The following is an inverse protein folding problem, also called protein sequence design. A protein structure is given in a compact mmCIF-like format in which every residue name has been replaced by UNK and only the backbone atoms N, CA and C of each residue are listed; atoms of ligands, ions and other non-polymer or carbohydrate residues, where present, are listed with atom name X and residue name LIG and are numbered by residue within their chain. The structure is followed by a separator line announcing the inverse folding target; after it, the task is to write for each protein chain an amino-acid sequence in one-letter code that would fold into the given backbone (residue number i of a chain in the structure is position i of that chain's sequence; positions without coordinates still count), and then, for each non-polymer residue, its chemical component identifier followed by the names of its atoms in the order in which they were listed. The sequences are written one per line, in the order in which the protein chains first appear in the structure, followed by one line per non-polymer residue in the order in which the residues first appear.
data_IF_423895663410
#
_entry.id   IF_423895663410
#
_cell.length_a   1.000
_cell.length_b   1.000
_cell.length_c   1.000
_cell.angle_alpha   90.00
_cell.angle_beta   90.00
_cell.angle_gamma   90.00
#
_symmetry.space_group_name_H-M   'P 1'
#
loop_
_entity.id
_entity.type
_entity.pdbx_description
1 polymer ?
#
# COMPACT_ATOMS: atom_id res chain seq x y z
N UNK A 1 1.57 -27.33 1.63
CA UNK A 1 0.00 -27.04 0.81
C UNK A 1 0.49 -25.35 0.86
N UNK A 2 0.71 -24.89 0.19
CA UNK A 2 0.84 -23.36 -0.24
C UNK A 2 -0.48 -22.99 -0.20
N UNK A 3 -0.51 -21.94 0.92
CA UNK A 3 -2.20 -21.04 1.31
C UNK A 3 -1.82 -19.94 0.35
N UNK A 4 -2.83 -19.75 -0.11
CA UNK A 4 -2.94 -17.96 -1.08
C UNK A 4 -4.04 -17.42 0.11
N UNK A 5 -4.05 -16.21 -0.60
CA UNK A 5 -5.11 -15.47 -0.06
C UNK A 5 -5.64 -15.15 -1.31
N UNK A 6 -6.98 -14.51 -1.39
CA UNK A 6 -7.31 -14.02 -2.90
C UNK A 6 -7.11 -12.54 -2.87
N UNK A 7 -6.36 -12.07 -4.32
CA UNK A 7 -6.16 -10.31 -4.30
C UNK A 7 -7.35 -9.39 -4.04
N UNK A 8 -8.08 -9.00 -5.05
CA UNK A 8 -9.45 -8.08 -4.76
C UNK A 8 -10.57 -8.77 -3.60
N UNK A 9 -10.70 -9.99 -3.60
CA UNK A 9 -11.60 -10.39 -2.45
C UNK A 9 -10.95 -9.83 -1.06
N UNK A 10 -9.68 -10.02 -0.63
CA UNK A 10 -8.89 -9.82 0.41
C UNK A 10 -9.43 -8.16 1.08
N UNK A 11 -8.96 -7.57 0.11
CA UNK A 11 -9.24 -6.07 0.29
C UNK A 11 -10.29 -5.71 -0.01
N UNK A 12 -11.78 -6.40 -0.90
CA UNK A 12 -13.00 -5.75 -0.45
C UNK A 12 -13.24 -6.32 0.84
N UNK A 13 -13.10 -7.62 1.34
CA UNK A 13 -13.48 -8.39 2.78
C UNK A 13 -12.74 -7.32 3.53
N UNK A 14 -11.59 -6.52 3.59
CA UNK A 14 -10.99 -5.98 4.37
C UNK A 14 -11.97 -4.54 4.38
N UNK A 15 -11.75 -4.06 3.24
CA UNK A 15 -12.74 -2.89 3.23
C UNK A 15 -14.59 -3.01 4.00
N UNK A 16 -15.13 -4.25 3.72
CA UNK A 16 -16.40 -4.55 4.16
C UNK A 16 -15.81 -4.64 5.70
N UNK A 17 -15.10 -5.34 6.46
CA UNK A 17 -14.69 -4.99 7.77
C UNK A 17 -14.58 -3.96 8.19
N UNK A 18 -13.80 -2.95 7.52
CA UNK A 18 -13.17 -1.41 8.32
C UNK A 18 -14.96 -0.69 8.00
N UNK A 19 -15.48 -1.01 7.34
CA UNK A 19 -16.80 -0.21 7.27
C UNK A 19 -17.97 -0.20 8.30
N UNK A 20 -18.22 -1.37 9.05
CA UNK A 20 -18.33 -2.09 9.88
C UNK A 20 -17.98 -1.39 11.59
N UNK A 21 -16.26 -1.75 11.32
CA UNK A 21 -15.38 -1.14 12.79
C UNK A 21 -15.08 0.61 12.84
N UNK A 22 -15.30 1.16 11.66
CA UNK A 22 -14.64 2.70 11.42
C UNK A 22 -15.48 3.37 12.24
N UNK A 23 -16.57 3.52 12.82
CA UNK A 23 -17.02 4.41 14.20
C UNK A 23 -16.29 4.19 15.75
N UNK A 24 -15.91 2.98 15.46
CA UNK A 24 -14.92 2.52 16.60
C UNK A 24 -13.53 2.65 16.58
N UNK A 25 -12.91 1.39 16.68
CA UNK A 25 -11.01 0.70 16.51
C UNK A 25 -10.55 1.75 15.78
N UNK A 26 -11.02 1.86 14.06
CA UNK A 26 -10.82 2.39 13.27
C UNK A 26 -11.01 4.31 12.70
N UNK A 27 -11.88 4.54 13.68
CA UNK A 27 -12.14 5.88 13.54
C UNK A 27 -11.40 7.44 12.97
N UNK A 28 -9.63 7.06 13.75
CA UNK A 28 -8.90 8.09 14.24
C UNK A 28 -7.90 7.58 12.66
N UNK A 29 -8.08 6.13 12.03
CA UNK A 29 -7.18 5.84 11.04
C UNK A 29 -7.58 6.49 9.76
N UNK A 30 -6.53 7.51 9.27
CA UNK A 30 -6.44 7.98 7.91
C UNK A 30 -6.45 6.92 6.52
N UNK A 31 -5.97 5.64 7.01
CA UNK A 31 -5.22 4.71 5.76
C UNK A 31 -4.95 3.12 6.93
N UNK A 32 -5.82 2.09 6.65
CA UNK A 32 -5.73 1.54 7.12
C UNK A 32 -4.61 0.41 6.55
N UNK A 33 -4.03 -0.51 6.47
CA UNK A 33 -3.55 -1.90 6.08
C UNK A 33 -3.23 -2.88 6.75
N UNK A 34 -3.55 -4.10 5.94
CA UNK A 34 -3.01 -5.33 6.38
C UNK A 34 -1.52 -5.72 5.81
N UNK A 35 -1.15 -6.51 7.16
CA UNK A 35 0.13 -6.84 6.39
C UNK A 35 -0.26 -8.32 6.83
N UNK A 36 0.52 -9.26 5.33
CA UNK A 36 0.43 -10.75 6.35
C UNK A 36 1.20 -11.39 5.69
N UNK A 37 1.60 -13.00 6.03
CA UNK A 37 2.48 -13.64 5.59
C UNK A 37 2.33 -14.70 4.47
N UNK A 38 1.08 -14.50 4.07
CA UNK A 38 0.28 -14.88 3.36
C UNK A 38 0.51 -15.18 1.94
N UNK A 39 1.09 -16.09 0.83
CA UNK A 39 1.16 -15.02 -0.59
C UNK A 39 -0.57 -14.31 -1.48
N UNK A 40 -0.34 -13.52 -2.00
CA UNK A 40 -1.47 -13.38 -2.65
C UNK A 40 -1.06 -13.61 -4.40
N UNK A 41 -2.86 -14.35 -4.50
CA UNK A 41 -3.08 -14.50 -5.61
C UNK A 41 -4.27 -14.78 -5.92
N UNK A 42 -4.16 -14.56 -7.49
CA UNK A 42 -5.40 -14.35 -8.39
C UNK A 42 -5.73 -15.83 -9.16
N UNK A 43 -7.15 -16.23 -8.96
CA UNK A 43 -7.84 -17.44 -9.73
C UNK A 43 -8.06 -16.95 -11.32
N UNK A 44 -6.82 -17.66 -12.12
CA UNK A 44 -7.73 -17.54 -13.11
C UNK A 44 -8.60 -18.90 -14.12
N UNK A 45 -10.21 -18.47 -14.07
CA UNK A 45 -10.56 -19.66 -14.47
C UNK A 45 -10.41 -19.77 -16.00
N UNK A 46 -8.80 -20.04 -16.75
CA UNK A 46 -8.72 -20.65 -17.46
C UNK A 46 -9.56 -22.50 -18.27
N UNK A 47 -10.36 -22.34 -18.81
CA UNK A 47 -10.83 -23.85 -19.25
C UNK A 47 -11.45 -24.64 -18.11
N UNK A 48 -11.99 -24.16 -17.23
CA UNK A 48 -12.20 -24.82 -15.94
C UNK A 48 -11.15 -25.32 -15.28
N UNK A 49 -9.67 -24.70 -15.36
CA UNK A 49 -8.80 -25.24 -14.59
C UNK A 49 -8.50 -24.36 -13.71
N UNK A 50 -9.07 -24.01 -12.30
CA UNK A 50 -8.54 -23.38 -11.10
C UNK A 50 -7.15 -22.61 -11.31
N UNK A 51 -6.58 -21.93 -11.50
CA UNK A 51 -4.72 -21.76 -11.33
C UNK A 51 -4.71 -20.47 -10.54
N UNK A 52 -4.05 -20.45 -9.12
CA UNK A 52 -3.44 -19.68 -8.69
C UNK A 52 -2.51 -19.05 -9.20
N UNK A 53 -2.57 -17.88 -9.84
CA UNK A 53 -1.63 -17.18 -10.63
C UNK A 53 -0.69 -16.51 -9.18
N UNK A 54 0.25 -15.86 -9.37
CA UNK A 54 1.36 -15.01 -8.46
C UNK A 54 0.20 -13.68 -8.62
N UNK A 55 -0.32 -13.11 -7.71
CA UNK A 55 -0.97 -11.84 -7.61
C UNK A 55 0.17 -10.57 -7.55
N UNK A 56 -0.18 -9.17 -7.37
CA UNK A 56 0.90 -8.52 -6.88
C UNK A 56 1.19 -8.52 -5.48
N UNK A 57 2.03 -8.23 -5.08
CA UNK A 57 2.40 -8.18 -3.49
C UNK A 57 1.93 -7.22 -2.81
N UNK A 58 0.53 -6.37 -3.13
CA UNK A 58 0.02 -5.30 -2.38
C UNK A 58 -1.01 -5.18 -3.22
N UNK A 59 -1.98 -4.44 -2.95
CA UNK A 59 -3.58 -4.11 -3.21
C UNK A 59 -3.54 -2.75 -2.20
N UNK A 60 -3.95 -1.28 -2.95
CA UNK A 60 -4.57 -0.45 -2.25
C UNK A 60 -5.48 0.57 -3.45
N UNK A 61 -6.56 0.97 -3.13
CA UNK A 61 -7.73 2.01 -3.53
C UNK A 61 -6.56 3.23 -3.88
N UNK A 62 -7.00 3.42 -5.73
CA UNK A 62 -6.35 4.89 -5.75
C UNK A 62 -7.44 6.14 -4.70
N UNK A 63 -6.67 6.94 -4.50
CA UNK A 63 -7.47 7.88 -3.57
C UNK A 63 -8.21 7.13 -2.41
N UNK A 64 -7.99 5.86 -2.15
CA UNK A 64 -8.58 5.61 -0.75
C UNK A 64 -8.63 6.29 0.66
N UNK A 65 -7.24 7.57 0.77
CA UNK A 65 -7.53 7.60 2.31
C UNK A 65 -8.40 8.61 2.41
N UNK A 66 -9.22 8.86 4.02
CA UNK A 66 -9.96 9.69 4.28
C UNK A 66 -11.03 9.30 3.74
N UNK A 67 -11.71 8.18 3.14
CA UNK A 67 -12.65 7.72 1.99
C UNK A 67 -13.59 6.20 2.92
N UNK A 68 -14.23 6.03 2.60
CA UNK A 68 -15.00 4.33 2.54
C UNK A 68 -14.00 3.71 2.40
N UNK A 69 -13.14 3.69 1.21
CA UNK A 69 -12.27 2.83 0.98
C UNK A 69 -10.48 2.99 1.07
N UNK A 70 -10.62 3.53 2.44
CA UNK A 70 -9.16 3.99 3.23
C UNK A 70 -8.42 2.30 3.48
N UNK A 71 -8.44 1.30 2.95
CA UNK A 71 -7.77 0.35 3.13
C UNK A 71 -6.74 -0.28 1.90
N UNK A 72 -5.87 -1.02 2.26
CA UNK A 72 -5.10 -1.70 1.79
C UNK A 72 -4.14 -2.81 2.37
N UNK A 73 -3.79 -3.57 1.30
CA UNK A 73 -3.16 -5.05 2.08
C UNK A 73 -1.67 -5.10 1.03
N UNK A 74 -1.18 -6.06 1.91
CA UNK A 74 0.35 -6.25 1.30
C UNK A 74 0.75 -7.63 1.69
N UNK A 75 1.53 -8.57 0.73
CA UNK A 75 2.43 -9.37 1.82
C UNK A 75 3.91 -9.01 2.08
N UNK A 76 3.89 -9.56 3.48
CA UNK A 76 5.23 -9.62 3.83
C UNK A 76 6.02 -10.76 3.89
N UNK A 77 7.55 -10.70 4.09
CA UNK A 77 7.94 -11.90 4.62
C UNK A 77 8.78 -11.49 6.01
N UNK A 78 8.95 -12.01 6.83
CA UNK A 78 9.12 -11.49 8.33
C UNK A 78 11.05 -11.56 7.90
N UNK A 79 11.50 -10.40 7.96
CA UNK A 79 13.34 -10.41 7.46
C UNK A 79 13.53 -10.39 6.33
N UNK A 80 12.54 -10.03 5.38
CA UNK A 80 13.47 -9.61 4.25
C UNK A 80 12.98 -8.41 3.77
N UNK A 81 12.35 -7.66 4.75
CA UNK A 81 12.06 -6.18 4.79
C UNK A 81 11.73 -5.54 2.97
N UNK A 82 11.28 -6.51 2.72
CA UNK A 82 10.59 -6.14 1.33
C UNK A 82 9.56 -5.78 1.13
N UNK A 83 8.41 -5.55 2.06
CA UNK A 83 6.94 -5.01 2.32
C UNK A 83 7.38 -3.59 2.65
N UNK A 84 8.30 -2.57 2.28
CA UNK A 84 9.14 -1.59 3.00
C UNK A 84 8.53 -0.73 1.38
N UNK A 85 9.07 -1.86 0.29
CA UNK A 85 8.64 -1.03 -1.19
C UNK A 85 7.36 -0.95 -1.51
N UNK A 86 7.02 -2.50 -1.08
CA UNK A 86 5.40 -2.78 -1.68
C UNK A 86 4.39 -1.77 -0.55
N UNK A 87 4.19 -1.57 0.62
CA UNK A 87 3.42 -0.88 1.32
C UNK A 87 3.90 0.51 0.36
N UNK A 88 4.91 1.14 0.82
CA UNK A 88 4.80 2.33 -0.05
C UNK A 88 4.44 2.72 -1.45
N UNK A 89 4.70 1.36 -2.13
CA UNK A 89 3.44 1.64 -3.53
C UNK A 89 2.33 1.79 -3.32
N UNK A 90 1.83 0.86 -2.63
CA UNK A 90 0.31 1.00 -1.92
C UNK A 90 -0.35 2.15 -1.33
N UNK A 91 0.66 2.40 -0.57
CA UNK A 91 0.32 3.93 -0.01
C UNK A 91 0.24 4.79 -0.69
N UNK A 92 1.50 5.49 -2.27
CA UNK A 92 1.20 5.99 -3.24
C UNK A 92 -0.09 6.20 -4.00
N UNK A 93 -0.80 4.69 -3.91
CA UNK A 93 -2.07 4.52 -4.42
C UNK A 93 -3.42 5.22 -4.00
N UNK A 94 -2.89 4.75 -1.87
CA UNK A 94 -3.99 5.44 -1.35
C UNK A 94 -3.79 7.04 -1.01
N UNK A 95 -2.88 7.82 -1.29
CA UNK A 95 -2.22 8.96 -1.59
C UNK A 95 -2.90 9.57 -3.04
N UNK A 96 -3.79 8.68 -3.87
CA UNK A 96 -3.59 9.56 -5.43
C UNK A 96 -3.00 8.48 -6.42
N UNK A 97 -2.03 8.46 -6.39
CA UNK A 97 -0.69 7.98 -7.33
C UNK A 97 -1.63 6.65 -8.15
N UNK A 98 -1.58 6.82 -9.84
CA UNK A 98 -1.90 6.18 -10.40
C UNK A 98 -0.41 5.79 -10.71
N UNK A 99 -0.44 4.18 -11.63
CA UNK A 99 1.22 3.90 -11.78
C UNK A 99 1.90 4.63 -12.89
N UNK A 100 2.92 4.36 -12.87
CA UNK A 100 3.43 5.43 -13.73
C UNK A 100 3.56 4.80 -15.49
N UNK A 101 2.93 6.57 -16.23
CA UNK A 101 2.88 5.87 -17.44
C UNK A 101 1.35 5.87 -17.84
N UNK A 102 0.55 5.72 -16.56
CA UNK A 102 -0.70 5.40 -16.68
C UNK A 102 -1.76 7.03 -16.77
N UNK A 103 -2.73 6.72 -17.27
CA UNK A 103 -4.00 8.05 -17.29
C UNK A 103 -4.61 8.26 -15.76
N UNK A 104 -5.14 9.11 -15.95
CA UNK A 104 -5.95 9.58 -14.66
C UNK A 104 -6.78 9.08 -14.49
N UNK A 105 -6.86 8.43 -12.83
CA UNK A 105 -8.29 7.83 -12.24
C UNK A 105 -9.64 8.63 -12.47
N UNK A 106 -10.48 7.96 -12.71
CA UNK A 106 -11.84 8.56 -13.52
C UNK A 106 -12.47 9.13 -12.17
N UNK A 107 -12.20 8.17 -11.13
CA UNK A 107 -13.16 8.95 -9.88
C UNK A 107 -12.92 9.97 -9.02
N UNK A 108 -11.33 10.52 -9.25
CA UNK A 108 -10.58 11.97 -8.45
C UNK A 108 -11.24 12.82 -10.03
N UNK A 109 -12.09 13.46 -9.76
CA UNK A 109 -12.60 14.62 -10.77
C UNK A 109 -10.99 15.60 -10.62
N UNK A 110 -10.80 15.76 -12.02
CA UNK A 110 -9.48 16.87 -12.21
C UNK A 110 -8.41 16.08 -12.38
N UNK A 111 -8.27 14.42 -11.66
CA UNK A 111 -7.21 14.20 -11.29
C UNK A 111 -5.82 14.12 -12.63
N UNK A 112 -4.82 14.57 -12.21
CA UNK A 112 -3.49 14.75 -13.16
C UNK A 112 -3.01 13.10 -13.61
N UNK A 113 -3.04 13.12 -14.52
CA UNK A 113 -2.53 11.83 -15.46
C UNK A 113 -1.06 11.74 -14.67
N UNK A 114 -0.66 10.41 -15.32
CA UNK A 114 0.76 10.36 -15.08
C UNK A 114 1.62 9.89 -16.41
N UNK A 115 1.26 10.19 -17.96
CA UNK A 115 1.76 9.29 -18.97
C UNK A 115 2.99 10.05 -19.50
N UNK A 116 3.29 11.31 -18.65
CA UNK A 116 5.26 11.93 -18.76
C UNK A 116 5.72 11.26 -17.89
N UNK A 117 5.33 9.90 -17.04
CA UNK A 117 6.80 9.71 -16.10
C UNK A 117 6.21 7.91 -17.25
N UNK A 118 7.58 7.71 -17.27
CA UNK A 118 7.74 6.11 -18.00
C UNK A 118 7.55 5.63 -17.37
N UNK A 119 7.36 4.03 -17.37
CA UNK A 119 7.27 3.10 -16.50
C UNK A 119 8.38 2.36 -16.37
N UNK A 120 9.19 2.41 -17.35
CA UNK A 120 10.72 1.90 -17.75
C UNK A 120 11.65 2.85 -16.55
N UNK A 121 11.51 3.50 -16.37
CA UNK A 121 12.27 4.69 -15.73
C UNK A 121 12.31 3.52 -14.30
N UNK A 122 11.37 2.97 -13.45
CA UNK A 122 11.86 1.98 -12.46
C UNK A 122 11.33 3.13 -11.42
N UNK A 123 10.86 3.82 -11.39
CA UNK A 123 10.54 4.92 -10.08
C UNK A 123 9.49 4.52 -9.17
N UNK A 124 8.89 4.40 -8.03
CA UNK A 124 8.02 3.43 -7.20
C UNK A 124 6.85 2.74 -7.75
N UNK A 125 5.96 3.72 -8.14
CA UNK A 125 4.87 3.41 -8.99
C UNK A 125 4.94 2.56 -10.32
N UNK A 126 6.30 1.97 -10.52
CA UNK A 126 6.28 1.07 -11.38
C UNK A 126 6.76 -0.33 -10.88
N UNK A 127 6.66 -1.36 -11.59
CA UNK A 127 6.98 -2.89 -11.19
C UNK A 127 8.78 -3.13 -11.56
N UNK A 128 9.12 -1.96 -12.05
CA UNK A 128 10.56 -2.41 -12.78
C UNK A 128 11.35 -2.13 -11.58
N UNK A 129 12.96 -2.59 -11.45
CA UNK A 129 13.50 -3.01 -10.06
C UNK A 129 14.92 -3.09 -10.63
N UNK A 130 15.36 -1.98 -11.54
CA UNK A 130 16.53 -2.07 -12.08
C UNK A 130 17.34 -1.22 -11.56
N UNK A 131 17.48 0.17 -10.98
CA UNK A 131 17.97 0.91 -10.64
C UNK A 131 17.69 1.63 -9.29
N UNK A 132 18.02 2.83 -9.28
CA UNK A 132 17.94 3.76 -7.33
C UNK A 132 16.25 4.16 -7.42
N UNK A 133 15.89 4.45 -8.40
CA UNK A 133 14.07 5.13 -8.62
C UNK A 133 13.19 4.24 -8.16
N UNK A 134 13.62 3.22 -7.33
CA UNK A 134 12.68 2.42 -7.14
C UNK A 134 12.45 2.30 -5.73
N UNK A 135 13.66 3.52 -5.42
CA UNK A 135 12.93 3.81 -3.84
C UNK A 135 12.83 5.18 -3.67
N UNK A 136 11.77 5.85 -5.21
CA UNK A 136 11.53 6.95 -5.18
C UNK A 136 10.32 7.46 -5.83
N UNK A 137 9.34 7.90 -5.27
CA UNK A 137 8.36 8.49 -6.58
C UNK A 137 8.45 9.46 -7.43
N UNK A 138 8.15 9.25 -8.61
CA UNK A 138 7.86 10.27 -10.03
C UNK A 138 7.25 11.21 -9.25
N UNK A 139 7.78 12.55 -10.24
CA UNK A 139 7.20 13.94 -10.48
C UNK A 139 5.76 13.17 -10.80
N UNK A 140 5.41 12.86 -11.34
CA UNK A 140 3.95 12.51 -11.66
C UNK A 140 2.90 11.91 -10.16
N UNK A 141 3.52 10.99 -10.06
CA UNK A 141 2.97 10.27 -8.47
C UNK A 141 2.99 11.51 -7.29
N UNK A 142 4.17 12.34 -7.37
CA UNK A 142 4.44 13.44 -6.10
C UNK A 142 3.54 14.99 -6.57
N UNK A 143 2.99 15.30 -8.17
CA UNK A 143 2.14 16.20 -8.27
C UNK A 143 0.72 15.42 -8.01
N UNK A 144 0.27 14.01 -8.62
CA UNK A 144 -0.99 13.32 -8.01
C UNK A 144 -1.29 13.67 -6.46
N UNK A 145 -0.28 13.14 -5.87
CA UNK A 145 -0.42 13.25 -4.28
C UNK A 145 -0.74 14.79 -3.77
N UNK A 146 -0.10 15.68 -4.15
CA UNK A 146 0.00 17.14 -4.22
C UNK A 146 -1.38 18.07 -4.52
N UNK A 147 -2.09 17.09 -5.63
CA UNK A 147 -3.27 17.53 -6.12
C UNK A 147 -4.37 16.60 -5.38
N UNK A 148 -4.44 15.81 -4.61
CA UNK A 148 -5.02 14.85 -3.74
C UNK A 148 -5.20 16.11 -2.42
N UNK A 149 -3.94 15.66 -1.84
CA UNK A 149 -4.01 16.61 -0.86
C UNK A 149 -4.63 18.28 -0.73
N UNK A 150 -4.98 18.83 -1.74
CA UNK A 150 -5.36 19.79 -1.52
C UNK A 150 -6.85 19.88 -1.79
N UNK A 151 -8.11 18.83 -1.94
CA UNK A 151 -9.11 18.47 -2.15
C UNK A 151 -9.96 18.55 -0.87
N UNK A 152 -10.90 18.70 -0.83
CA UNK A 152 -11.81 18.98 0.84
C UNK A 152 -11.81 17.49 1.28
N UNK A 153 -11.81 16.74 0.86
CA UNK A 153 -12.11 15.39 1.04
C UNK A 153 -11.28 14.93 1.74
N UNK A 154 -9.89 15.22 1.57
CA UNK A 154 -8.36 14.69 2.10
C UNK A 154 -7.96 15.63 3.23
N UNK A 155 -8.90 16.17 3.80
CA UNK A 155 -8.76 16.97 5.01
C UNK A 155 -8.29 16.21 6.52
N UNK A 156 -8.45 14.49 6.29
CA UNK A 156 -8.44 13.92 7.57
C UNK A 156 -6.78 14.04 7.65
N UNK A 157 -6.02 13.97 6.19
CA UNK A 157 -4.11 14.26 6.24
C UNK A 157 -4.00 15.41 6.72
N UNK A 158 -4.44 16.64 6.93
CA UNK A 158 -3.71 17.98 7.48
C UNK A 158 -4.49 17.97 9.00
N UNK A 159 -5.25 16.95 9.62
CA UNK A 159 -5.62 17.41 10.72
C UNK A 159 -4.72 16.40 11.32
N UNK A 160 -3.82 17.06 12.65
CA UNK A 160 -2.44 16.72 13.32
C UNK A 160 -3.53 15.73 14.39
N UNK A 161 -3.89 14.58 14.06
CA UNK A 161 -4.10 13.85 15.96
C UNK A 161 -3.64 14.64 16.84
N UNK A 162 -3.53 15.37 17.79
CA UNK A 162 -3.31 15.57 18.36
C UNK A 162 -4.14 15.46 20.10
N UNK A 163 -4.63 14.91 20.02
CA UNK A 163 -5.65 14.18 21.00
C UNK A 163 -5.27 12.66 20.73
N UNK A 164 -4.52 12.69 21.91
CA UNK A 164 -4.43 11.80 22.94
C UNK A 164 -5.67 10.91 23.95
N UNK A 165 -6.68 11.70 23.68
CA UNK A 165 -8.11 11.74 24.25
C UNK A 165 -8.67 9.70 24.03
N UNK A 166 -8.18 9.08 23.45
CA UNK A 166 -8.94 7.65 23.28
C UNK A 166 -7.75 7.04 24.36
N UNK A 167 -6.92 7.20 25.00
CA UNK A 167 -6.33 7.01 26.28
C UNK A 167 -7.28 5.95 27.12
N UNK A 168 -8.57 5.80 26.74
CA UNK A 168 -9.39 5.03 27.38
C UNK A 168 -9.60 3.64 27.03
N UNK A 169 -8.13 2.80 27.16
CA UNK A 169 -7.81 1.81 27.09
C UNK A 169 -7.75 1.36 25.45
N UNK A 170 -6.16 1.37 25.17
CA UNK A 170 -4.95 1.10 24.30
C UNK A 170 -4.21 2.14 23.90
N UNK A 171 -2.98 2.65 24.20
CA UNK A 171 -1.90 2.99 23.92
C UNK A 171 -2.08 3.36 22.74
N UNK A 172 -2.24 4.95 22.93
CA UNK A 172 -2.08 5.80 21.53
C UNK A 172 -0.29 5.88 21.89
N UNK A 173 0.25 4.42 21.12
CA UNK A 173 1.81 4.69 20.88
C UNK A 173 1.99 5.12 19.54
N UNK A 174 2.44 6.72 19.56
CA UNK A 174 4.08 7.27 18.62
C UNK A 174 5.03 6.15 18.86
N UNK A 175 5.14 4.84 18.13
CA UNK A 175 6.16 4.31 18.00
C UNK A 175 6.99 5.27 17.92
N UNK A 176 8.24 4.70 18.83
CA UNK A 176 9.46 5.73 18.55
C UNK A 176 10.03 5.32 17.04
N UNK A 177 11.19 6.14 16.52
CA UNK A 177 11.62 5.97 15.52
C UNK A 177 12.71 4.15 15.69
N UNK A 178 12.71 3.50 14.71
CA UNK A 178 13.84 2.38 15.23
C UNK A 178 15.06 2.67 15.81
N UNK A 179 15.59 2.59 16.28
CA UNK A 179 17.43 2.80 16.33
C UNK A 179 18.10 2.21 16.16
N UNK A 180 17.95 1.53 15.13
CA UNK A 180 18.74 0.52 14.47
C UNK A 180 18.41 0.76 13.06
N UNK A 181 19.45 0.69 12.06
CA UNK A 181 18.99 0.38 10.86
C UNK A 181 18.30 -1.11 10.31
N UNK A 182 17.45 -1.59 9.07
CA UNK A 182 17.12 -2.85 9.25
C UNK A 182 18.57 -3.62 8.70
N UNK A 183 19.77 -3.00 8.15
CA UNK A 183 21.05 -4.37 7.74
C UNK A 183 21.49 -4.20 9.03
N UNK A 184 21.84 -3.92 9.50
CA UNK A 184 22.00 -3.95 11.49
C UNK A 184 22.05 -4.73 12.12
N UNK A 185 20.63 -5.53 12.04
CA UNK A 185 20.00 -6.77 12.77
C UNK A 185 19.71 -8.15 11.81
N UNK A 186 20.04 -7.48 10.47
CA UNK A 186 19.53 -8.61 9.11
C UNK A 186 20.89 -8.86 8.39
N UNK A 187 21.63 -10.01 7.78
CA UNK A 187 22.63 -9.79 7.28
C UNK A 187 22.53 -9.88 5.89
N UNK A 188 23.41 -9.69 4.91
CA UNK A 188 23.04 -9.89 3.67
C UNK A 188 22.56 -10.89 2.91
N UNK A 189 23.41 -12.29 3.73
CA UNK A 189 23.22 -13.92 3.37
C UNK A 189 21.31 -14.04 4.45
N UNK A 190 21.13 -13.63 5.17
CA UNK A 190 19.84 -13.39 5.47
C UNK A 190 18.64 -13.24 4.86
N UNK A 191 19.32 -11.62 4.17
CA UNK A 191 18.02 -10.91 3.88
C UNK A 191 18.18 -11.31 1.90
N UNK A 192 19.39 -12.29 1.81
CA UNK A 192 18.98 -13.39 0.45
C UNK A 192 18.42 -14.59 0.50
N UNK A 193 18.70 -15.28 1.56
CA UNK A 193 17.59 -16.58 1.86
C UNK A 193 16.22 -16.25 2.31
N UNK A 194 15.82 -15.18 2.74
CA UNK A 194 14.09 -14.45 2.39
C UNK A 194 13.97 -13.91 1.66
N UNK A 195 14.71 -13.30 0.63
CA UNK A 195 14.30 -12.77 -1.02
C UNK A 195 14.40 -13.73 -1.94
N UNK A 196 14.91 -14.80 -1.80
CA UNK A 196 15.34 -15.84 -2.97
C UNK A 196 14.14 -16.84 -2.97
N UNK A 197 13.60 -17.05 -2.64
CA UNK A 197 12.84 -17.74 -2.46
C UNK A 197 11.38 -18.02 -3.22
N UNK A 198 11.37 -17.12 -4.12
CA UNK A 198 9.75 -16.58 -5.09
C UNK A 198 9.51 -16.90 -6.24
#
# INVERSE_FOLDING_TARGET
NKYYIYDIGTLERLNNYYSIFRKGTYYSADILFLITGEDIGFLNDTEGLQLFNKGPKGLAYIGGACGDKRVGVCEDRAGSFDVVRTLSHEMGHSLGCTHDGADSDKNITGHPDATSCDWDSGFLMSYVQENLNQYKFSNCCANQMLYVSRLDQYKCLKDRNNNNTHSTSSTSTTLPPPEMLPGSNTSLDEQCRQGVSH
#
